data_IF_760590102834
#
_entry.id   IF_760590102834
#
_cell.length_a   1.000
_cell.length_b   1.000
_cell.length_c   1.000
_cell.angle_alpha   90.00
_cell.angle_beta   90.00
_cell.angle_gamma   90.00
#
_symmetry.space_group_name_H-M   'P 1'
#
loop_
_entity.id
_entity.type
_entity.pdbx_description
1 polymer ?
#
# COMPACT_ATOMS: atom_id res chain seq x y z
N UNK A 1 14.32 -31.91 7.89
CA UNK A 1 13.43 -30.93 8.57
C UNK A 1 12.36 -30.72 7.53
N UNK A 2 11.38 -31.25 7.11
CA UNK A 2 10.61 -30.95 5.99
C UNK A 2 9.90 -29.69 6.14
N UNK A 3 10.50 -28.68 5.82
CA UNK A 3 9.77 -26.79 5.27
C UNK A 3 9.17 -27.48 3.87
N UNK A 4 8.02 -28.10 4.08
CA UNK A 4 7.11 -28.05 3.20
C UNK A 4 6.91 -26.75 2.49
N UNK A 5 7.42 -26.00 1.65
CA UNK A 5 6.72 -25.19 0.69
C UNK A 5 5.30 -25.44 0.16
N UNK A 6 4.98 -24.47 0.67
CA UNK A 6 3.63 -24.92 -0.38
C UNK A 6 3.87 -23.62 -0.98
N UNK A 7 4.18 -24.21 -2.47
CA UNK A 7 3.82 -23.25 -3.94
C UNK A 7 2.64 -22.70 -3.83
N UNK A 8 2.38 -21.34 -3.18
CA UNK A 8 1.49 -20.85 -3.42
C UNK A 8 1.46 -20.21 -4.77
N UNK A 9 0.37 -20.40 -5.08
CA UNK A 9 0.17 -19.56 -6.64
C UNK A 9 0.35 -18.01 -6.67
N UNK A 10 -0.08 -17.56 -5.85
CA UNK A 10 -0.28 -15.95 -5.49
C UNK A 10 1.17 -15.37 -5.46
N UNK A 11 2.78 -16.12 -4.78
CA UNK A 11 3.80 -16.21 -5.33
C UNK A 11 4.53 -16.29 -6.72
N UNK A 12 3.74 -16.66 -7.26
CA UNK A 12 4.03 -16.91 -8.49
C UNK A 12 4.70 -15.49 -9.04
N UNK A 13 5.83 -15.39 -9.67
CA UNK A 13 6.68 -14.35 -10.61
C UNK A 13 5.16 -13.64 -11.59
N UNK A 14 4.98 -14.55 -12.45
CA UNK A 14 3.66 -13.67 -13.56
C UNK A 14 2.63 -12.77 -12.82
N UNK A 15 2.27 -13.55 -11.70
CA UNK A 15 0.90 -12.69 -11.08
C UNK A 15 1.22 -11.85 -10.45
N UNK A 16 2.81 -11.77 -9.54
CA UNK A 16 3.18 -10.48 -9.07
C UNK A 16 3.24 -9.19 -10.17
N UNK A 17 4.10 -9.56 -10.86
CA UNK A 17 4.41 -8.82 -11.89
C UNK A 17 3.03 -7.92 -12.76
N UNK A 18 2.23 -9.05 -12.78
CA UNK A 18 0.69 -8.68 -13.54
C UNK A 18 -0.09 -7.32 -12.83
N UNK A 19 -0.04 -8.30 -11.69
CA UNK A 19 -1.04 -7.16 -10.09
C UNK A 19 -0.08 -6.06 -10.28
N UNK A 20 1.22 -5.54 -10.18
CA UNK A 20 2.07 -4.92 -9.69
C UNK A 20 2.09 -3.81 -10.97
N UNK A 21 1.61 -4.16 -12.66
CA UNK A 21 1.60 -3.72 -13.20
C UNK A 21 0.22 -3.25 -13.57
N UNK A 22 -0.79 -3.98 -13.40
CA UNK A 22 -1.87 -3.03 -13.47
C UNK A 22 -2.65 -2.19 -12.29
N UNK A 23 -1.41 -2.84 -11.24
CA UNK A 23 -2.08 -1.62 -10.06
C UNK A 23 -1.32 0.01 -10.79
N UNK A 24 0.14 -0.36 -11.18
CA UNK A 24 0.71 0.79 -11.41
C UNK A 24 -0.10 1.75 -12.37
N UNK A 25 -0.59 0.78 -13.40
CA UNK A 25 -1.48 1.54 -14.80
C UNK A 25 -2.68 2.23 -14.23
N UNK A 26 -3.79 1.60 -13.23
CA UNK A 26 -4.64 2.41 -12.89
C UNK A 26 -4.51 3.91 -11.59
N UNK A 27 -3.03 3.08 -11.01
CA UNK A 27 -2.37 4.77 -10.37
C UNK A 27 -2.45 5.81 -11.68
N UNK A 28 -1.18 5.39 -12.30
CA UNK A 28 -1.47 6.33 -13.39
C UNK A 28 -2.34 7.34 -14.22
N UNK A 29 -3.06 6.30 -14.09
CA UNK A 29 -4.60 7.00 -14.86
C UNK A 29 -5.64 7.63 -13.72
N UNK A 30 -5.31 7.36 -12.87
CA UNK A 30 -5.95 8.34 -11.60
C UNK A 30 -5.10 9.41 -11.39
N UNK A 31 -3.83 9.65 -11.56
CA UNK A 31 -3.02 10.60 -11.42
C UNK A 31 -3.21 11.96 -12.24
N UNK A 32 -3.48 11.04 -13.49
CA UNK A 32 -3.70 11.69 -15.08
C UNK A 32 -5.43 12.34 -14.90
N UNK A 33 -6.28 11.88 -14.68
CA UNK A 33 -7.57 12.26 -14.02
C UNK A 33 -7.58 12.96 -13.72
N UNK A 34 -6.85 13.40 -11.99
CA UNK A 34 -6.49 14.45 -11.09
C UNK A 34 -6.45 15.52 -12.08
N UNK A 35 -5.26 15.29 -12.19
CA UNK A 35 -4.33 16.23 -13.27
C UNK A 35 -5.38 17.37 -14.00
N UNK A 36 -5.89 16.53 -15.11
CA UNK A 36 -6.76 16.94 -15.65
C UNK A 36 -7.87 17.91 -15.61
N UNK A 37 -8.38 17.45 -14.40
CA UNK A 37 -10.25 17.36 -13.33
C UNK A 37 -9.53 18.66 -12.54
N UNK A 38 -8.24 19.07 -12.46
CA UNK A 38 -7.06 20.04 -11.14
C UNK A 38 -8.51 21.06 -11.10
N UNK A 39 -8.72 22.13 -12.05
CA UNK A 39 -9.34 22.97 -12.50
C UNK A 39 -10.50 23.75 -12.12
N UNK A 40 -11.32 22.36 -11.66
CA UNK A 40 -12.59 21.82 -11.65
C UNK A 40 -12.93 21.35 -9.97
N UNK A 41 -11.65 20.75 -9.66
CA UNK A 41 -11.57 20.06 -8.37
C UNK A 41 -10.82 21.50 -6.93
N UNK A 42 -9.96 21.45 -7.51
CA UNK A 42 -8.98 22.44 -6.36
C UNK A 42 -9.84 23.30 -5.80
N UNK A 43 -11.05 24.67 -6.37
CA UNK A 43 -11.48 25.70 -6.05
C UNK A 43 -12.25 24.92 -4.50
N UNK A 44 -12.93 23.65 -4.77
CA UNK A 44 -14.14 23.38 -4.34
C UNK A 44 -13.54 22.80 -2.86
N UNK A 45 -12.43 21.88 -2.59
CA UNK A 45 -11.98 21.79 -1.80
C UNK A 45 -10.30 21.38 -2.12
N UNK A 46 -9.31 22.52 -1.15
CA UNK A 46 -8.35 22.32 -2.25
C UNK A 46 -7.30 21.25 -0.94
N UNK A 47 -7.41 20.94 -0.13
CA UNK A 47 -6.60 20.62 1.17
C UNK A 47 -7.16 18.82 0.55
N UNK A 48 -8.16 18.13 0.65
CA UNK A 48 -8.30 17.44 0.13
C UNK A 48 -7.84 16.92 -1.64
N UNK A 49 -8.00 17.49 -2.60
CA UNK A 49 -7.91 17.16 -3.92
C UNK A 49 -6.05 17.69 -3.80
N UNK A 50 -5.43 18.22 -3.09
CA UNK A 50 -4.09 17.89 -3.01
C UNK A 50 -3.27 16.97 -2.24
N UNK A 51 -3.98 16.41 -1.36
CA UNK A 51 -3.69 15.25 -0.36
C UNK A 51 -3.92 14.55 -1.58
N UNK A 52 -4.98 14.29 -2.18
CA UNK A 52 -5.49 12.61 -2.93
C UNK A 52 -4.19 13.06 -4.14
N UNK A 53 -3.81 13.96 -4.63
CA UNK A 53 -3.06 14.25 -5.85
C UNK A 53 -1.45 13.54 -5.50
N UNK A 54 -1.15 14.35 -3.93
CA UNK A 54 0.31 13.86 -4.04
C UNK A 54 0.20 12.31 -3.44
N UNK A 55 -0.70 11.83 -2.77
CA UNK A 55 -0.90 10.42 -2.69
C UNK A 55 -0.96 9.41 -3.96
N UNK A 56 -1.69 10.17 -4.82
CA UNK A 56 -1.25 9.29 -6.06
C UNK A 56 -0.27 9.05 -6.81
N UNK A 57 0.73 10.43 -6.74
CA UNK A 57 1.90 10.56 -7.94
C UNK A 57 2.74 9.76 -6.24
N UNK A 58 2.79 9.72 -5.63
CA UNK A 58 3.52 8.58 -4.10
C UNK A 58 3.59 7.31 -4.26
N UNK A 59 2.31 6.91 -4.58
CA UNK A 59 1.89 5.42 -5.29
C UNK A 59 2.52 4.88 -6.39
N UNK A 60 2.30 5.91 -7.70
CA UNK A 60 3.10 5.33 -8.89
C UNK A 60 4.52 5.58 -8.82
N UNK A 61 4.61 6.94 -8.52
CA UNK A 61 6.66 6.45 -8.09
C UNK A 61 7.03 5.47 -7.22
N UNK A 62 6.37 4.87 -6.31
CA UNK A 62 6.63 3.87 -5.63
C UNK A 62 6.46 2.20 -6.32
N UNK A 63 5.20 2.03 -6.65
CA UNK A 63 4.81 0.80 -7.76
C UNK A 63 5.53 0.85 -8.80
N UNK A 64 5.90 2.21 -9.51
CA UNK A 64 6.70 2.06 -10.85
C UNK A 64 8.34 1.59 -10.04
N UNK A 65 8.91 2.19 -8.86
CA UNK A 65 10.07 1.53 -8.75
C UNK A 65 10.10 0.04 -8.58
N UNK A 66 9.13 -0.34 -7.49
CA UNK A 66 8.65 -1.67 -7.38
C UNK A 66 8.81 -2.25 -8.56
N UNK A 67 8.15 -2.68 -9.69
CA UNK A 67 8.13 -3.01 -10.59
C UNK A 67 9.29 -3.03 -11.47
N UNK A 68 9.97 -1.80 -11.71
CA UNK A 68 10.88 -1.87 -12.08
C UNK A 68 12.39 -2.45 -11.63
N UNK A 69 12.15 -2.78 -10.35
CA UNK A 69 13.14 -3.70 -9.18
C UNK A 69 12.69 -5.23 -10.18
N UNK A 70 11.32 -5.85 -9.77
CA UNK A 70 10.64 -6.88 -9.98
C UNK A 70 11.41 -7.56 -11.42
N UNK A 71 10.75 -6.39 -12.63
CA UNK A 71 11.58 -6.48 -14.19
C UNK A 71 12.84 -7.16 -14.02
N UNK A 72 13.79 -6.67 -13.77
CA UNK A 72 15.48 -6.00 -13.40
C UNK A 72 15.66 -7.62 -12.82
N UNK A 73 15.36 -7.78 -11.79
CA UNK A 73 15.46 -9.46 -11.06
C UNK A 73 15.24 -10.62 -11.96
N UNK A 74 14.07 -10.44 -12.98
CA UNK A 74 13.24 -11.32 -13.47
C UNK A 74 14.27 -11.55 -14.99
N UNK A 75 14.97 -10.30 -15.89
CA UNK A 75 16.08 -10.33 -16.41
C UNK A 75 17.13 -10.66 -15.99
N UNK A 76 17.83 -10.95 -14.80
CA UNK A 76 18.88 -11.46 -13.91
C UNK A 76 18.16 -13.23 -14.17
N UNK A 77 17.29 -13.32 -13.44
CA UNK A 77 16.59 -14.87 -13.51
C UNK A 77 16.63 -15.26 -15.24
N UNK A 78 16.25 -14.49 -15.69
CA UNK A 78 15.62 -15.30 -17.19
C UNK A 78 17.67 -15.99 -17.72
N UNK A 79 18.23 -15.74 -17.43
CA UNK A 79 19.68 -16.23 -18.02
C UNK A 79 20.19 -17.43 -16.81
N UNK A 80 19.60 -17.94 -15.89
CA UNK A 80 19.93 -18.84 -15.05
C UNK A 80 19.12 -19.99 -15.30
N UNK A 81 20.01 -21.13 -15.77
CA UNK A 81 19.01 -22.35 -15.77
C UNK A 81 19.02 -23.18 -14.43
N UNK A 82 18.04 -23.84 -13.57
CA UNK A 82 16.48 -24.29 -14.47
C UNK A 82 15.32 -23.02 -14.14
N UNK A 83 14.95 -22.43 -15.04
CA UNK A 83 14.05 -21.18 -15.27
C UNK A 83 13.04 -21.28 -14.07
N UNK A 84 12.53 -22.02 -14.46
CA UNK A 84 11.31 -22.53 -13.40
C UNK A 84 11.32 -22.59 -11.77
N UNK A 85 12.13 -22.34 -11.09
CA UNK A 85 12.54 -21.95 -9.52
C UNK A 85 12.42 -20.98 -9.17
N UNK A 86 12.87 -20.02 -10.00
CA UNK A 86 12.95 -19.18 -9.17
C UNK A 86 11.44 -17.96 -9.84
N UNK A 87 10.68 -18.47 -10.72
CA UNK A 87 9.23 -18.11 -11.18
C UNK A 87 8.24 -18.38 -10.21
N UNK A 88 8.20 -19.71 -9.59
CA UNK A 88 7.24 -19.94 -8.56
C UNK A 88 7.09 -19.78 -7.24
N UNK A 89 8.87 -19.25 -6.63
CA UNK A 89 8.19 -19.01 -5.16
C UNK A 89 9.42 -17.38 -5.11
N UNK A 90 8.79 -16.14 -6.27
CA UNK A 90 9.30 -14.87 -5.81
C UNK A 90 9.51 -13.94 -4.49
N UNK A 91 9.82 -13.63 -4.01
CA UNK A 91 9.94 -12.81 -3.19
C UNK A 91 10.97 -11.83 -3.33
N UNK A 92 10.24 -10.36 -3.33
CA UNK A 92 11.06 -9.21 -3.27
C UNK A 92 12.34 -9.59 -2.11
N UNK A 93 13.68 -9.46 -2.62
CA UNK A 93 14.86 -9.59 -1.95
C UNK A 93 14.77 -8.93 -0.71
N UNK A 94 14.00 -9.06 0.41
CA UNK A 94 14.46 -8.52 1.57
C UNK A 94 16.04 -8.19 2.37
N UNK A 95 16.64 -8.92 1.55
CA UNK A 95 18.06 -9.30 2.29
C UNK A 95 18.93 -9.78 1.25
N UNK A 96 18.85 -9.69 0.03
CA UNK A 96 19.91 -10.95 -0.98
C UNK A 96 21.16 -9.82 -1.56
N UNK A 97 19.98 -8.77 -2.61
CA UNK A 97 21.48 -7.73 -2.85
C UNK A 97 21.56 -6.61 -2.75
N UNK A 98 20.56 -6.04 -1.76
CA UNK A 98 20.54 -4.40 -1.42
C UNK A 98 21.25 -4.09 -0.71
N UNK A 99 21.54 -2.83 -0.30
CA UNK A 99 22.44 -2.18 0.56
C UNK A 99 21.16 -1.57 1.79
N UNK A 100 21.77 -1.75 2.58
CA UNK A 100 21.20 -1.08 3.80
C UNK A 100 20.38 0.22 3.50
N UNK A 101 21.37 1.15 2.87
CA UNK A 101 20.53 2.07 2.11
C UNK A 101 19.38 2.39 1.43
N UNK A 102 19.46 1.34 0.66
CA UNK A 102 18.47 1.34 -0.40
C UNK A 102 16.67 0.56 -0.10
N UNK A 103 17.20 -0.36 1.15
CA UNK A 103 16.06 -0.93 2.12
C UNK A 103 15.81 0.11 2.77
N UNK A 104 16.40 1.27 3.55
CA UNK A 104 15.48 1.95 4.29
C UNK A 104 14.55 2.82 3.42
N UNK A 105 15.61 3.43 2.31
CA UNK A 105 14.54 4.39 1.26
C UNK A 105 13.62 3.42 0.40
N UNK A 106 13.56 2.51 0.65
CA UNK A 106 12.13 1.33 0.05
C UNK A 106 10.83 1.54 0.80
N UNK A 107 11.25 0.78 2.19
CA UNK A 107 10.42 1.21 3.27
C UNK A 107 9.57 2.30 3.41
N UNK A 108 10.73 3.53 3.78
CA UNK A 108 10.74 4.73 3.95
C UNK A 108 9.78 5.15 3.10
N UNK A 109 9.93 5.04 1.58
CA UNK A 109 9.03 5.09 0.51
C UNK A 109 7.25 4.45 0.42
N UNK A 110 7.56 3.14 0.68
CA UNK A 110 6.23 2.17 1.52
C UNK A 110 5.18 2.96 2.32
N UNK A 111 6.13 2.89 3.34
CA UNK A 111 5.25 3.45 4.54
C UNK A 111 4.95 5.18 4.34
N UNK A 112 5.56 5.92 3.15
CA UNK A 112 4.89 7.18 2.89
C UNK A 112 3.56 7.14 2.05
N UNK A 113 3.73 6.35 1.35
CA UNK A 113 2.52 5.84 0.15
C UNK A 113 1.50 5.34 0.97
N UNK A 114 1.46 4.32 2.10
CA UNK A 114 0.40 3.97 2.77
C UNK A 114 0.32 5.13 3.86
N UNK A 115 0.79 5.68 4.43
CA UNK A 115 0.41 6.58 5.37
C UNK A 115 -0.67 7.87 4.63
N UNK A 116 -0.23 8.46 3.62
CA UNK A 116 -0.87 9.10 2.51
C UNK A 116 -1.63 8.90 2.00
N UNK A 117 -1.97 7.73 1.56
CA UNK A 117 -3.33 6.89 0.88
C UNK A 117 -4.67 7.18 2.32
N UNK A 118 -4.04 6.70 3.46
CA UNK A 118 -4.83 6.20 4.51
C UNK A 118 -5.51 7.74 5.36
N UNK A 119 -4.37 9.03 4.81
CA UNK A 119 -4.99 9.99 5.12
C UNK A 119 -6.13 10.90 4.46
N UNK A 120 -5.45 10.62 3.33
CA UNK A 120 -6.34 11.08 1.66
C UNK A 120 -7.99 10.70 2.56
N UNK A 121 -7.95 9.23 2.45
CA UNK A 121 -9.62 8.26 3.22
C UNK A 121 -9.84 9.04 4.25
N UNK A 122 -8.91 8.78 5.51
CA UNK A 122 -9.43 9.67 6.56
C UNK A 122 -9.95 11.21 6.45
N UNK A 123 -9.70 11.75 5.33
CA UNK A 123 -9.63 12.98 4.53
C UNK A 123 -11.10 13.31 4.33
N UNK A 124 -11.38 12.25 3.43
CA UNK A 124 -12.33 12.10 2.26
C UNK A 124 -13.62 11.77 3.43
N UNK A 125 -13.22 11.10 4.14
CA UNK A 125 -14.35 10.79 4.94
C UNK A 125 -15.13 11.72 5.98
N UNK A 126 -13.79 12.51 6.52
CA UNK A 126 -14.04 14.06 7.20
C UNK A 126 -15.05 14.72 6.73
N UNK A 127 -14.90 14.64 5.27
CA UNK A 127 -16.05 15.52 4.59
C UNK A 127 -17.35 15.00 3.95
N UNK A 128 -17.37 13.58 4.47
CA UNK A 128 -18.89 13.40 4.23
C UNK A 128 -19.50 13.34 5.36
N UNK A 129 -19.10 13.61 6.25
CA UNK A 129 -19.78 13.75 7.61
C UNK A 129 -19.60 15.13 8.63
N UNK A 130 -20.97 15.79 8.37
CA UNK A 130 -20.64 17.61 8.55
C UNK A 130 -20.44 17.97 10.12
N UNK A 131 -21.01 16.38 11.03
CA UNK A 131 -21.02 17.02 12.55
C UNK A 131 -19.71 17.10 12.40
N UNK A 132 -19.26 17.69 13.57
CA UNK A 132 -17.66 18.03 14.75
C UNK A 132 -17.26 16.98 15.50
N UNK A 133 -18.28 16.44 15.79
CA UNK A 133 -18.54 15.04 16.73
C UNK A 133 -17.81 14.13 16.31
N UNK A 134 -18.53 13.42 15.37
CA UNK A 134 -18.29 12.67 13.76
C UNK A 134 -17.03 12.64 13.09
N UNK A 135 -16.46 13.72 13.09
CA UNK A 135 -15.49 14.21 12.41
C UNK A 135 -13.90 13.91 13.27
N UNK A 136 -14.24 14.33 14.93
CA UNK A 136 -13.39 14.09 15.80
C UNK A 136 -12.94 12.39 16.04
N UNK A 137 -14.54 11.49 15.73
CA UNK A 137 -14.79 9.62 16.55
C UNK A 137 -13.74 9.58 14.87
N UNK A 138 -14.06 9.73 14.13
CA UNK A 138 -13.64 9.10 12.64
C UNK A 138 -11.43 9.58 12.87
N UNK A 139 -11.60 10.50 13.60
CA UNK A 139 -9.83 11.05 13.35
C UNK A 139 -9.21 10.18 14.44
N UNK A 140 -10.11 10.08 15.76
CA UNK A 140 -9.51 9.20 16.87
C UNK A 140 -9.36 7.64 16.65
N UNK A 141 -10.68 7.09 16.23
CA UNK A 141 -10.84 5.70 15.63
C UNK A 141 -9.60 5.26 14.56
N UNK A 142 -9.43 5.91 13.42
CA UNK A 142 -8.60 5.43 12.50
C UNK A 142 -7.11 5.75 12.15
N UNK A 143 -7.45 7.01 12.98
CA UNK A 143 -5.67 8.21 12.83
C UNK A 143 -4.64 6.57 13.68
N UNK A 144 -4.83 6.00 15.03
CA UNK A 144 -4.14 5.37 15.75
C UNK A 144 -3.64 3.54 14.86
N UNK A 145 -4.78 3.86 14.10
CA UNK A 145 -4.86 2.34 13.47
C UNK A 145 -3.45 2.81 12.11
N UNK A 146 -3.35 3.67 11.39
CA UNK A 146 -2.73 4.31 10.57
C UNK A 146 -1.62 4.63 10.98
N UNK A 147 -1.19 4.89 12.36
CA UNK A 147 0.06 4.91 13.01
C UNK A 147 0.75 3.48 13.28
N UNK A 148 -0.01 3.12 13.67
CA UNK A 148 0.60 1.63 13.81
C UNK A 148 1.24 0.62 12.77
N UNK A 149 0.04 0.76 11.71
CA UNK A 149 0.43 0.36 10.34
C UNK A 149 1.57 0.70 9.60
N UNK A 150 1.88 2.12 9.72
CA UNK A 150 2.86 2.81 9.53
C UNK A 150 4.19 2.81 9.99
N UNK A 151 3.99 2.69 11.66
CA UNK A 151 5.17 1.93 12.25
C UNK A 151 5.74 0.60 11.96
N UNK A 152 4.78 -0.64 11.52
CA UNK A 152 5.00 -1.62 11.43
C UNK A 152 5.67 -1.99 10.46
N UNK A 153 5.55 -1.53 8.85
CA UNK A 153 6.69 -1.14 8.09
C UNK A 153 7.84 -1.36 8.42
N UNK A 154 8.13 -0.71 9.31
CA UNK A 154 9.76 -0.39 9.96
C UNK A 154 10.41 -1.58 10.64
N UNK A 155 9.56 -2.52 10.84
CA UNK A 155 9.69 -3.83 11.50
C UNK A 155 10.51 -4.74 10.59
N UNK A 156 10.27 -4.72 9.04
CA UNK A 156 11.25 -5.21 8.05
C UNK A 156 12.81 -5.10 8.17
N UNK A 157 12.88 -3.73 8.73
CA UNK A 157 14.69 -3.65 8.83
C UNK A 157 14.98 -4.38 10.47
N UNK A 158 14.40 -5.15 11.18
CA UNK A 158 14.67 -6.43 11.53
C UNK A 158 15.58 -7.56 11.11
N UNK A 159 16.54 -8.12 11.39
CA UNK A 159 17.10 -9.20 10.99
C UNK A 159 16.41 -10.34 10.80
N UNK A 160 16.71 -10.94 9.82
CA UNK A 160 15.87 -11.90 9.27
C UNK A 160 15.47 -13.44 10.64
N UNK A 161 16.89 -13.15 11.14
CA UNK A 161 17.02 -14.25 12.89
C UNK A 161 15.70 -14.05 13.64
N UNK A 162 15.06 -12.81 13.45
CA UNK A 162 13.58 -12.72 14.24
C UNK A 162 12.44 -13.29 13.66
N UNK A 163 12.09 -14.44 13.28
CA UNK A 163 10.95 -14.82 12.57
C UNK A 163 9.75 -14.74 12.72
N UNK A 164 9.88 -14.86 14.66
CA UNK A 164 8.03 -14.12 14.81
C UNK A 164 7.96 -13.27 14.87
N UNK A 165 9.07 -12.36 14.86
CA UNK A 165 8.87 -10.87 15.26
C UNK A 165 8.00 -10.25 14.09
N UNK A 166 8.59 -10.84 12.78
CA UNK A 166 8.23 -10.68 11.43
C UNK A 166 7.20 -11.39 11.12
N UNK A 167 6.40 -12.67 11.69
CA UNK A 167 5.49 -13.17 11.00
C UNK A 167 4.27 -12.46 12.33
N UNK A 168 4.85 -12.05 13.10
CA UNK A 168 3.83 -11.18 14.11
C UNK A 168 3.09 -9.82 13.69
N UNK A 169 3.94 -9.03 12.97
CA UNK A 169 3.93 -7.85 11.89
C UNK A 169 3.32 -8.27 11.31
N UNK A 170 3.49 -8.78 10.34
CA UNK A 170 2.66 -9.14 9.20
C UNK A 170 1.06 -9.75 9.19
N UNK A 171 0.92 -10.38 10.52
CA UNK A 171 -0.58 -10.67 11.19
C UNK A 171 -1.01 -9.36 11.80
N UNK A 172 -0.56 -8.28 12.22
CA UNK A 172 -0.70 -7.31 12.57
C UNK A 172 -0.78 -6.40 11.75
N UNK A 173 -0.49 -6.16 10.58
CA UNK A 173 -0.44 -5.69 9.67
C UNK A 173 -1.54 -5.78 8.86
N UNK A 174 -1.82 -7.28 8.54
CA UNK A 174 -3.10 -7.32 8.00
C UNK A 174 -4.53 -7.14 8.73
N UNK A 175 -4.07 -7.16 10.01
CA UNK A 175 -5.67 -7.19 11.04
C UNK A 175 -6.15 -5.10 10.59
N UNK A 176 -4.70 -4.45 10.59
CA UNK A 176 -5.10 -3.05 10.61
C UNK A 176 -5.26 -2.82 9.18
N UNK A 177 -5.11 -3.11 8.22
CA UNK A 177 -5.42 -3.08 6.51
C UNK A 177 -6.56 -3.61 6.45
N UNK A 178 -7.38 -4.65 7.08
CA UNK A 178 -8.43 -5.55 7.00
C UNK A 178 -9.45 -4.51 8.30
N UNK A 179 -9.41 -3.89 9.55
CA UNK A 179 -9.61 -3.04 9.92
C UNK A 179 -10.21 -1.85 9.50
N UNK A 180 -9.31 -1.29 8.94
CA UNK A 180 -9.34 -0.06 7.99
C UNK A 180 -10.13 0.25 6.44
N UNK A 181 -10.09 -1.23 5.76
CA UNK A 181 -10.70 -1.34 4.91
C UNK A 181 -12.33 -1.05 5.11
N UNK A 182 -12.89 -2.29 5.80
CA UNK A 182 -14.28 -2.50 6.33
C UNK A 182 -14.29 -0.99 6.99
N UNK A 183 -13.52 -0.38 7.88
CA UNK A 183 -14.26 1.17 8.64
C UNK A 183 -14.74 1.93 6.93
N UNK A 184 -13.54 2.27 6.32
CA UNK A 184 -13.82 2.83 4.71
C UNK A 184 -14.79 2.48 3.97
N UNK A 185 -15.04 1.01 3.96
CA UNK A 185 -16.44 0.76 3.29
C UNK A 185 -17.46 0.88 4.20
N UNK A 186 -17.78 0.73 5.38
CA UNK A 186 -18.87 1.14 6.07
C UNK A 186 -19.50 2.55 6.33
N UNK A 187 -18.41 3.56 6.33
CA UNK A 187 -18.62 5.00 6.11
C UNK A 187 -19.70 5.31 5.44
N UNK A 188 -19.30 5.45 4.20
CA UNK A 188 -20.24 5.72 2.97
C UNK A 188 -21.30 5.46 3.05
N UNK A 189 -22.23 3.97 3.03
CA UNK A 189 -22.96 2.94 3.52
C UNK A 189 -23.75 3.55 4.58
N UNK A 190 -22.91 3.93 5.81
CA UNK A 190 -24.02 4.31 7.03
C UNK A 190 -24.50 5.85 6.27
N UNK A 191 -23.20 6.50 5.56
CA UNK A 191 -24.08 8.06 5.17
C UNK A 191 -25.40 8.19 4.42
N UNK A 192 -24.92 7.10 3.27
CA UNK A 192 -26.43 7.22 2.35
C UNK A 192 -27.62 6.82 2.66
N UNK A 193 -27.81 5.74 4.04
CA UNK A 193 -29.23 5.19 4.72
C UNK A 193 -29.27 6.55 5.73
N UNK A 194 -28.66 6.89 6.21
CA UNK A 194 -29.45 8.31 6.96
C UNK A 194 -29.87 9.41 6.35
N UNK A 195 -29.84 9.71 5.28
CA UNK A 195 -29.76 10.83 4.13
C UNK A 195 -31.29 10.36 3.60
N UNK A 196 -31.44 9.37 3.42
CA UNK A 196 -32.58 8.50 2.86
C UNK A 196 -33.92 8.33 3.73
N UNK A 197 -33.69 8.34 4.92
CA UNK A 197 -34.73 9.34 6.09
C UNK A 197 -34.64 10.11 6.28
#
# INVERSE_FOLDING_TARGET
>A
MNTEHELVFALSYPVQVSVAGMTTAFMVLLALHQCFTAAYHFPLDPLNFVLQLVSSIVYVVYHGATLGVQLRELDEFSHRWPYMFPYMAYRLPRYGHWTTVQMVFFILAEALASLLAHAAHIQFLMLLFPSKLERRLIFWLLGPFVLIETGLFFVDLVPPDHVKVLDLSDAMMNICDSSLALLYMSGPVSYTHLRAH
#
